data_IF_589699562498
#
_entry.id   IF_589699562498
#
_cell.length_a   1.000
_cell.length_b   1.000
_cell.length_c   1.000
_cell.angle_alpha   90.00
_cell.angle_beta   90.00
_cell.angle_gamma   90.00
#
_symmetry.space_group_name_H-M   'P 1'
#
loop_
_entity.id
_entity.type
_entity.pdbx_description
1 polymer ?
#
# COMPACT_ATOMS: atom_id res chain seq x y z
N UNK A 1 11.44 0.00 -12.01
CA UNK A 1 12.32 -0.67 -11.16
C UNK A 1 12.35 0.51 -9.61
N UNK A 2 12.10 0.15 -8.80
CA UNK A 2 11.99 1.24 -7.28
C UNK A 2 12.67 1.01 -6.81
N UNK A 3 14.04 1.60 -6.06
CA UNK A 3 15.28 1.24 -5.45
C UNK A 3 15.65 2.26 -4.27
N UNK A 4 15.19 1.74 -2.92
CA UNK A 4 15.51 2.48 -1.98
C UNK A 4 16.81 1.90 -0.94
N UNK A 5 16.95 2.35 0.27
CA UNK A 5 18.44 2.38 0.71
C UNK A 5 18.25 0.43 1.00
N UNK A 6 17.36 0.15 1.39
CA UNK A 6 16.93 -1.03 1.45
C UNK A 6 16.53 -2.21 0.83
N UNK A 7 15.36 -1.43 0.37
CA UNK A 7 14.15 -2.37 -0.58
C UNK A 7 14.73 -2.09 -2.10
N UNK A 8 13.89 -2.86 -2.86
CA UNK A 8 13.76 -3.22 -4.35
C UNK A 8 12.54 -3.56 -4.99
N UNK A 9 11.85 -2.85 -5.46
CA UNK A 9 10.58 -2.57 -5.53
C UNK A 9 10.36 -3.21 -7.18
N UNK A 10 9.23 -4.29 -7.43
CA UNK A 10 9.16 -4.41 -8.92
C UNK A 10 7.25 -3.93 -9.34
N UNK A 11 6.70 -3.73 -9.90
CA UNK A 11 5.67 -3.74 -10.17
C UNK A 11 5.05 -5.41 -9.44
N UNK A 12 3.59 -5.36 -9.58
CA UNK A 12 2.82 -6.35 -9.00
C UNK A 12 2.51 -7.17 -10.48
N UNK A 13 3.11 -8.69 -10.64
CA UNK A 13 2.87 -9.32 -11.56
C UNK A 13 2.55 -10.76 -11.33
N UNK A 14 1.99 -11.65 -12.04
CA UNK A 14 1.37 -12.80 -12.06
C UNK A 14 1.74 -13.81 -11.03
N UNK A 15 3.30 -13.69 -11.13
CA UNK A 15 3.85 -14.85 -10.43
C UNK A 15 3.93 -13.92 -8.60
N UNK A 16 3.12 -13.11 -8.17
CA UNK A 16 3.14 -12.59 -6.67
C UNK A 16 1.72 -13.43 -6.16
N UNK A 17 1.27 -14.29 -6.83
CA UNK A 17 0.38 -14.47 -6.43
C UNK A 17 0.50 -16.01 -5.25
N UNK A 18 1.46 -16.28 -4.40
CA UNK A 18 1.85 -16.68 -3.33
C UNK A 18 2.06 -15.82 -2.10
N UNK A 19 2.83 -14.74 -2.26
CA UNK A 19 2.99 -13.71 -1.72
C UNK A 19 2.22 -12.76 -1.55
N UNK A 20 0.93 -12.47 -2.24
CA UNK A 20 -0.12 -12.08 -1.71
C UNK A 20 -1.20 -13.00 -0.90
N UNK A 21 -1.30 -14.59 -0.65
CA UNK A 21 -1.99 -15.52 -0.42
C UNK A 21 -0.97 -15.35 1.25
N UNK A 22 0.24 -15.67 1.38
CA UNK A 22 0.63 -14.91 2.57
C UNK A 22 0.58 -13.90 3.12
N UNK A 23 0.54 -12.42 2.48
CA UNK A 23 0.26 -11.27 3.16
C UNK A 23 -1.44 -11.58 3.82
N UNK A 24 -2.54 -12.07 2.52
CA UNK A 24 -3.86 -11.69 3.25
C UNK A 24 -4.33 -13.01 3.98
N UNK A 25 -3.69 -13.80 4.80
CA UNK A 25 -3.78 -14.69 5.58
C UNK A 25 -2.67 -14.45 7.02
N UNK A 26 -1.89 -13.55 6.90
CA UNK A 26 -1.28 -13.14 8.12
C UNK A 26 -2.29 -12.26 9.29
N UNK A 27 -2.32 -13.02 10.36
CA UNK A 27 -3.44 -12.71 11.45
C UNK A 27 -3.06 -11.48 11.55
N UNK A 28 -1.74 -10.65 12.02
CA UNK A 28 -1.58 -9.60 12.83
C UNK A 28 -2.04 -8.47 11.44
N UNK A 29 -1.81 -8.91 10.45
CA UNK A 29 -2.14 -7.67 9.02
C UNK A 29 -3.84 -7.60 9.30
N UNK A 30 -4.27 -9.01 9.08
CA UNK A 30 -5.78 -9.11 9.32
C UNK A 30 -6.25 -8.02 10.06
N UNK A 31 -6.26 -8.31 11.80
CA UNK A 31 -6.60 -7.93 12.72
C UNK A 31 -5.97 -6.09 12.31
N UNK A 32 -5.05 -6.07 11.89
CA UNK A 32 -4.73 -4.23 11.95
C UNK A 32 -5.81 -3.48 10.78
N UNK A 33 -6.20 -4.57 10.13
CA UNK A 33 -7.50 -4.13 8.78
C UNK A 33 -8.75 -4.20 9.54
N UNK A 34 -9.05 -5.11 10.39
CA UNK A 34 -10.13 -5.57 10.78
C UNK A 34 -10.43 -5.98 9.40
N UNK A 35 -9.94 -7.18 8.92
CA UNK A 35 -9.90 -7.95 7.84
C UNK A 35 -10.16 -9.53 7.66
N UNK A 36 -11.27 -10.27 6.79
CA UNK A 36 -11.23 -11.63 6.80
C UNK A 36 -10.23 -12.09 6.37
N UNK A 37 -9.79 -13.32 6.23
CA UNK A 37 -8.70 -13.87 5.36
C UNK A 37 -9.17 -14.21 4.10
N UNK A 38 -8.51 -14.03 3.19
CA UNK A 38 -8.66 -14.18 1.70
C UNK A 38 -8.72 -15.94 1.42
N UNK A 39 -9.20 -16.17 0.60
CA UNK A 39 -8.83 -18.06 -0.06
C UNK A 39 -7.84 -17.95 -0.95
N UNK A 40 -7.37 -18.28 -1.49
CA UNK A 40 -6.68 -18.41 -2.83
C UNK A 40 -7.26 -17.98 -3.80
N UNK A 41 -8.79 -18.60 -4.10
CA UNK A 41 -9.13 -17.77 -5.20
C UNK A 41 -9.75 -16.29 -4.90
N UNK A 42 -9.78 -16.17 -3.75
CA UNK A 42 -9.89 -14.43 -3.51
C UNK A 42 -8.76 -13.90 -3.86
N UNK A 43 -7.54 -14.31 -3.31
CA UNK A 43 -6.30 -13.55 -3.59
C UNK A 43 -6.07 -13.74 -5.28
N UNK A 44 -6.74 -14.54 -5.66
CA UNK A 44 -6.32 -14.47 -7.38
C UNK A 44 -7.42 -13.64 -8.55
N UNK A 45 -8.70 -13.35 -7.72
CA UNK A 45 -9.18 -12.44 -8.34
C UNK A 45 -8.80 -10.74 -7.36
N UNK A 46 -8.21 -10.93 -6.70
CA UNK A 46 -7.94 -9.57 -6.08
C UNK A 46 -6.25 -9.26 -7.20
N UNK A 47 -5.69 -10.13 -7.28
CA UNK A 47 -4.26 -10.32 -8.07
C UNK A 47 -4.84 -9.80 -9.71
N UNK A 48 -5.86 -10.39 -10.27
CA UNK A 48 -6.26 -10.23 -11.44
C UNK A 48 -6.89 -8.62 -11.75
N UNK A 49 -7.62 -8.14 -10.64
CA UNK A 49 -8.42 -6.89 -10.70
C UNK A 49 -7.02 -5.67 -10.32
N UNK A 50 -5.92 -6.04 -9.88
CA UNK A 50 -4.59 -5.17 -9.67
C UNK A 50 -3.79 -5.45 -10.73
N UNK A 51 -3.70 -6.59 -11.36
CA UNK A 51 -2.89 -6.38 -12.77
C UNK A 51 -4.18 -5.78 -14.34
N UNK A 52 -5.37 -5.62 -14.15
CA UNK A 52 -6.16 -4.82 -15.04
C UNK A 52 -5.99 -3.28 -14.83
N UNK A 53 -5.58 -2.91 -13.66
CA UNK A 53 -5.89 -1.65 -13.10
C UNK A 53 -4.39 -0.93 -13.55
N UNK A 54 -3.13 -2.06 -13.46
CA UNK A 54 -2.50 -1.52 -14.19
C UNK A 54 -2.15 -1.08 -15.57
N UNK A 55 -2.85 -2.45 -16.26
CA UNK A 55 -3.07 -1.90 -17.59
C UNK A 55 -3.93 -1.12 -18.76
N UNK A 56 -4.85 -0.08 -17.67
CA UNK A 56 -5.77 1.07 -17.53
C UNK A 56 -5.12 2.29 -17.25
N UNK A 57 -4.17 2.54 -16.25
CA UNK A 57 -3.84 3.51 -15.55
C UNK A 57 -2.24 3.50 -15.42
N UNK A 58 -1.43 3.25 -16.23
CA UNK A 58 0.19 2.69 -16.07
C UNK A 58 0.39 2.67 -14.41
N UNK A 59 -0.34 2.85 -13.90
CA UNK A 59 0.24 2.77 -12.24
C UNK A 59 -0.68 1.53 -11.40
N UNK A 60 0.04 1.41 -10.29
CA UNK A 60 -0.46 0.35 -9.76
C UNK A 60 0.66 0.17 -8.26
N UNK A 61 -0.01 -1.10 -7.95
CA UNK A 61 1.29 -1.77 -6.28
C UNK A 61 2.11 -2.09 -7.35
N UNK A 62 3.49 -2.23 -6.18
CA UNK A 62 4.75 -2.97 -6.56
C UNK A 62 4.79 -3.48 -5.33
N UNK A 63 5.67 -4.64 -5.48
CA UNK A 63 5.75 -5.70 -4.56
C UNK A 63 7.53 -5.06 -4.07
N UNK A 64 7.89 -5.26 -2.22
CA UNK A 64 8.83 -4.75 -1.91
C UNK A 64 9.75 -6.14 -1.62
N UNK A 65 11.18 -6.83 -1.93
CA UNK A 65 12.06 -7.31 -1.58
C UNK A 65 13.03 -6.66 -1.03
N UNK A 66 13.74 -6.89 0.40
CA UNK A 66 14.51 -6.79 0.59
C UNK A 66 15.86 -6.90 -0.20
N UNK A 67 17.29 -6.65 0.22
CA UNK A 67 18.90 -6.60 -0.38
C UNK A 67 18.89 -8.39 -0.95
N UNK A 68 18.35 -9.24 0.10
CA UNK A 68 18.39 -10.70 0.09
C UNK A 68 17.23 -11.46 -0.94
N UNK A 69 16.45 -10.43 -1.29
CA UNK A 69 15.35 -11.14 -1.90
C UNK A 69 14.10 -11.48 -1.59
N UNK A 70 14.30 -11.54 -0.11
CA UNK A 70 13.02 -11.89 0.83
C UNK A 70 11.80 -10.73 0.73
N UNK A 71 10.92 -11.32 0.54
CA UNK A 71 9.34 -10.54 0.47
C UNK A 71 9.00 -9.90 1.49
N UNK A 72 9.00 -8.13 1.53
CA UNK A 72 9.09 -7.31 2.66
C UNK A 72 6.97 -7.24 2.59
N UNK A 73 6.95 -6.69 1.91
CA UNK A 73 5.36 -6.20 1.55
C UNK A 73 5.32 -5.69 0.47
N UNK A 74 3.96 -4.98 -0.30
CA UNK A 74 3.77 -4.15 -0.61
C UNK A 74 2.86 -2.39 -0.32
N UNK A 75 3.51 -1.99 -1.56
CA UNK A 75 2.91 -0.39 -1.43
C UNK A 75 2.89 -0.02 -3.08
N UNK A 76 1.75 1.11 -3.26
CA UNK A 76 1.40 1.80 -4.69
C UNK A 76 0.56 2.27 -4.47
N UNK A 77 0.01 2.85 -5.66
CA UNK A 77 -0.94 3.95 -5.67
C UNK A 77 -2.47 3.32 -6.56
N UNK A 78 -3.54 3.74 -6.42
CA UNK A 78 -4.39 3.25 -7.11
C UNK A 78 -5.54 4.24 -7.24
N UNK A 79 -6.83 4.21 -8.10
CA UNK A 79 -7.87 4.94 -7.80
C UNK A 79 -9.02 4.79 -7.03
N UNK A 80 -9.06 6.03 -6.12
CA UNK A 80 -10.09 5.18 -5.40
C UNK A 80 -11.29 6.71 -5.76
N UNK A 81 -12.50 6.82 -5.65
CA UNK A 81 -13.78 7.77 -6.08
C UNK A 81 -12.81 8.55 -7.31
N UNK A 82 -13.14 10.02 -7.17
CA UNK A 82 -12.03 10.70 -8.74
C UNK A 82 -10.87 10.90 -7.49
N UNK A 83 -10.14 10.37 -6.86
CA UNK A 83 -8.50 10.36 -6.54
C UNK A 83 -7.62 9.18 -6.87
N UNK A 84 -6.34 9.55 -6.32
CA UNK A 84 -5.45 8.40 -5.98
C UNK A 84 -5.06 8.26 -4.71
N UNK A 85 -5.43 6.97 -4.35
CA UNK A 85 -4.67 6.51 -2.84
C UNK A 85 -3.65 6.19 -2.92
N UNK A 86 -2.72 6.21 -2.17
CA UNK A 86 -1.22 5.42 -2.00
C UNK A 86 -2.20 4.76 -0.57
N UNK A 87 -1.68 3.10 -0.68
CA UNK A 87 -1.68 2.33 0.29
C UNK A 87 -0.65 1.74 0.38
N UNK A 88 -0.51 0.82 1.56
CA UNK A 88 0.80 -0.14 1.87
C UNK A 88 0.58 -0.83 3.10
N UNK A 89 1.00 -2.54 2.68
CA UNK A 89 0.87 -3.48 3.35
C UNK A 89 2.20 -3.77 3.73
N UNK A 90 2.59 -4.38 5.12
CA UNK A 90 3.87 -4.89 5.41
C UNK A 90 3.73 -6.21 6.17
N UNK A 91 4.63 -7.04 5.75
CA UNK A 91 4.87 -8.38 6.54
C UNK A 91 5.01 -8.36 8.29
N UNK A 92 3.57 -8.98 8.89
CA UNK A 92 3.88 -8.33 10.80
C UNK A 92 5.00 -8.82 11.39
N UNK A 93 5.84 -9.75 10.73
CA UNK A 93 7.01 -10.04 11.60
C UNK A 93 8.11 -8.77 11.36
N UNK A 94 7.89 -8.13 10.56
CA UNK A 94 8.76 -6.99 9.96
C UNK A 94 8.27 -5.49 10.62
N UNK A 95 7.34 -5.47 11.06
CA UNK A 95 6.84 -4.51 11.56
C UNK A 95 7.45 -3.61 12.80
N UNK A 96 7.35 -1.80 13.06
CA UNK A 96 8.37 -1.47 13.77
C UNK A 96 10.13 -1.11 13.00
N UNK A 97 10.31 -1.65 12.22
CA UNK A 97 11.26 -1.47 11.50
C UNK A 97 11.18 -0.47 10.03
N UNK A 98 10.59 0.61 10.37
CA UNK A 98 10.35 1.70 9.11
C UNK A 98 10.17 1.48 7.80
N UNK A 99 9.92 -0.11 7.71
CA UNK A 99 9.77 -0.54 5.95
C UNK A 99 8.43 0.50 5.49
N UNK A 100 7.37 0.50 6.17
CA UNK A 100 6.11 1.17 5.81
C UNK A 100 6.72 2.28 4.78
N UNK A 101 7.24 3.04 5.79
CA UNK A 101 7.52 4.85 5.89
C UNK A 101 8.55 4.72 4.92
N UNK A 102 9.62 3.68 4.44
CA UNK A 102 10.48 3.58 3.43
C UNK A 102 10.29 2.84 1.67
N UNK A 103 8.65 2.05 2.28
CA UNK A 103 8.56 1.74 0.59
C UNK A 103 6.97 3.27 0.17
N UNK A 104 6.23 3.48 1.14
CA UNK A 104 5.43 4.70 1.39
C UNK A 104 6.03 6.14 1.00
N UNK A 105 7.38 6.66 1.23
CA UNK A 105 7.94 8.02 0.30
C UNK A 105 8.81 7.67 -0.69
N UNK A 106 8.88 6.41 -1.05
CA UNK A 106 9.08 6.02 -2.57
C UNK A 106 8.36 5.70 -3.23
N UNK A 107 7.02 5.59 -3.31
CA UNK A 107 5.89 5.21 -4.10
C UNK A 107 5.26 6.75 -4.12
N UNK A 108 5.54 7.64 -2.90
CA UNK A 108 4.71 8.86 -3.40
C UNK A 108 5.80 9.68 -3.98
N UNK A 109 7.09 9.43 -3.70
CA UNK A 109 7.77 10.46 -4.80
C UNK A 109 7.88 9.90 -6.38
N UNK A 110 7.64 8.90 -7.05
CA UNK A 110 7.62 8.21 -7.45
C UNK A 110 6.02 8.54 -8.36
N UNK A 111 4.87 8.63 -7.86
CA UNK A 111 3.61 9.03 -8.23
C UNK A 111 4.01 10.55 -8.79
N UNK A 112 5.29 11.38 -8.01
CA UNK A 112 4.78 12.83 -8.21
C UNK A 112 5.47 13.44 -9.28
N UNK A 113 6.75 12.57 -9.00
CA UNK A 113 8.22 12.42 -10.31
C UNK A 113 7.91 11.84 -11.14
N UNK A 114 7.40 10.74 -11.48
CA UNK A 114 7.23 9.95 -12.62
C UNK A 114 5.48 9.74 -13.81
N UNK A 115 4.78 9.50 -12.54
CA UNK A 115 3.36 9.57 -13.10
C UNK A 115 2.89 11.12 -13.13
N UNK A 116 3.39 12.21 -13.08
CA UNK A 116 3.32 13.56 -12.90
C UNK A 116 1.90 13.64 -12.16
N UNK A 117 1.19 12.92 -11.13
CA UNK A 117 -0.32 13.59 -10.16
C UNK A 117 0.55 14.97 -9.41
N UNK A 118 -0.68 15.90 -9.29
CA UNK A 118 -0.45 16.20 -8.40
C UNK A 118 -0.77 17.00 -6.94
N UNK A 119 -1.38 15.65 -6.58
CA UNK A 119 -1.83 15.06 -4.94
C UNK A 119 -2.13 13.38 -4.94
N UNK A 120 -2.04 13.03 -3.85
CA UNK A 120 -2.40 12.07 -3.37
C UNK A 120 -2.82 11.55 -1.94
N UNK A 121 -4.13 10.84 -2.27
CA UNK A 121 -5.00 10.71 -1.32
C UNK A 121 -3.96 9.28 -0.09
N UNK A 122 -4.29 9.30 1.29
CA UNK A 122 -4.02 8.36 2.01
C UNK A 122 -5.08 7.75 3.19
N UNK A 123 -5.96 6.67 3.24
CA UNK A 123 -6.85 6.81 4.79
C UNK A 123 -5.99 5.55 5.60
N UNK A 124 -6.21 5.60 6.57
CA UNK A 124 -6.67 4.27 7.54
C UNK A 124 -7.72 4.26 8.80
N UNK A 125 -8.12 3.51 9.19
CA UNK A 125 -8.86 3.82 10.60
C UNK A 125 -8.03 4.43 11.56
N UNK A 126 -9.12 4.70 11.95
CA UNK A 126 -8.80 6.42 13.20
C UNK A 126 -7.70 5.30 14.52
N UNK A 127 -7.86 4.12 15.10
CA UNK A 127 -7.26 3.21 16.22
C UNK A 127 -5.95 2.83 15.16
N UNK A 128 -5.72 3.06 14.30
CA UNK A 128 -4.29 2.58 13.35
C UNK A 128 -3.34 3.71 13.24
N UNK A 129 -2.92 3.87 14.81
CA UNK A 129 -2.35 5.08 14.91
C UNK A 129 -0.78 4.79 14.28
N UNK A 130 0.15 3.70 13.94
CA UNK A 130 1.11 3.26 13.33
C UNK A 130 0.93 3.69 12.29
N UNK A 131 -0.31 3.04 11.36
CA UNK A 131 -0.58 3.47 9.97
C UNK A 131 -0.54 5.46 10.00
N UNK A 132 -1.09 5.69 11.06
CA UNK A 132 -1.20 7.51 10.52
C UNK A 132 0.36 7.79 11.26
N UNK A 133 1.54 7.43 11.87
CA UNK A 133 2.43 8.19 11.84
C UNK A 133 3.36 8.04 10.83
N UNK A 134 3.57 6.82 10.30
CA UNK A 134 3.97 6.83 8.43
C UNK A 134 3.33 7.67 7.41
N UNK A 135 1.83 8.05 7.51
CA UNK A 135 1.65 8.83 6.62
C UNK A 135 2.26 10.24 6.95
N UNK A 136 2.28 10.85 7.99
CA UNK A 136 2.65 12.36 8.83
C UNK A 136 4.17 12.22 8.24
N UNK A 137 4.89 10.94 8.71
CA UNK A 137 6.68 10.69 8.23
C UNK A 137 7.00 11.13 6.84
N UNK A 138 5.86 10.23 6.10
CA UNK A 138 5.68 10.81 4.48
C UNK A 138 5.48 11.73 3.75
N UNK A 139 4.97 12.80 4.88
CA UNK A 139 4.61 13.94 4.12
C UNK A 139 2.72 14.24 4.29
N UNK A 140 2.21 13.47 4.42
CA UNK A 140 0.88 13.62 4.48
C UNK A 140 -0.14 14.52 5.44
N UNK A 141 -0.47 15.13 5.72
CA UNK A 141 -1.45 16.43 6.37
C UNK A 141 -2.42 15.57 6.96
N UNK A 142 -3.30 15.10 7.80
CA UNK A 142 -4.56 15.12 8.47
C UNK A 142 -5.26 16.14 7.67
N UNK A 143 -6.67 16.23 6.97
CA UNK A 143 -7.75 16.33 6.38
C UNK A 143 -9.08 16.64 7.04
N UNK A 144 -9.65 15.12 7.01
CA UNK A 144 -10.66 14.72 7.80
C UNK A 144 -11.23 13.60 8.33
N UNK A 145 -11.86 13.33 9.30
CA UNK A 145 -12.50 12.20 9.64
C UNK A 145 -14.03 11.72 8.38
N UNK A 146 -13.85 10.41 8.53
CA UNK A 146 -15.03 10.14 7.47
C UNK A 146 -15.06 8.43 7.21
N UNK A 147 -16.65 8.38 7.14
CA UNK A 147 -17.04 6.60 7.35
C UNK A 147 -16.77 6.27 5.64
N UNK A 148 -16.14 4.69 5.56
CA UNK A 148 -15.67 4.02 4.10
C UNK A 148 -16.49 3.04 4.30
N UNK A 149 -17.13 2.37 3.85
CA UNK A 149 -18.55 1.27 3.92
C UNK A 149 -18.37 0.74 5.68
N UNK A 150 -18.59 1.76 6.41
CA UNK A 150 -19.08 1.66 7.73
C UNK A 150 -17.96 1.67 8.84
N UNK A 151 -16.66 1.88 8.38
CA UNK A 151 -15.72 1.81 8.81
C UNK A 151 -15.18 3.27 9.17
N UNK A 152 -14.79 3.61 10.33
CA UNK A 152 -14.39 4.93 10.47
C UNK A 152 -12.71 5.03 10.54
N UNK A 153 -12.83 6.32 9.62
CA UNK A 153 -11.39 6.38 8.64
C UNK A 153 -11.06 7.61 9.46
N UNK A 154 -9.84 7.70 8.97
CA UNK A 154 -8.99 9.36 8.89
C UNK A 154 -8.65 9.13 7.69
N UNK A 155 -8.98 10.03 6.87
CA UNK A 155 -7.89 11.10 5.34
C UNK A 155 -6.45 12.09 5.09
N UNK A 156 -6.01 11.21 5.06
CA UNK A 156 -4.90 12.15 4.91
C UNK A 156 -4.73 12.89 3.14
N UNK A 157 -4.43 13.89 3.34
CA UNK A 157 -3.47 14.24 1.68
C UNK A 157 -1.96 14.85 1.41
N UNK A 158 -1.57 14.56 0.50
CA UNK A 158 -0.32 15.08 0.30
C UNK A 158 -0.27 15.79 -1.26
N UNK A 159 0.13 17.04 -1.15
CA UNK A 159 0.55 17.83 -2.67
C UNK A 159 1.56 17.48 -2.76
N UNK A 160 2.30 17.50 -4.43
CA UNK A 160 3.59 17.53 -4.70
C UNK A 160 3.92 19.01 -4.31
#
# INVERSE_FOLDING_TARGET
MIVTARLRGAPLDESDLARLCDLHRDERVLAAFDAEPMTHDETRVFLERKLAHWREHEFGIWMFCDADGAFVGRCGIHRWRDEVELGYVVRSELWNQAYATEMAAAIARHAFTDVGLPELVAFTRVENTASRRVLEKVGFGYERDFVDDGVFSVLYRRIR
#
